data_IF_244061453850
#
_entry.id   IF_244061453850
#
_cell.length_a   1.000
_cell.length_b   1.000
_cell.length_c   1.000
_cell.angle_alpha   90.00
_cell.angle_beta   90.00
_cell.angle_gamma   90.00
#
_symmetry.space_group_name_H-M   'P 1'
#
loop_
_entity.id
_entity.type
_entity.pdbx_description
1 polymer ?
#
# COMPACT_ATOMS: atom_id res chain seq x y z
N UNK A 1 -15.44 -0.49 -22.99
CA UNK A 1 -14.33 -0.68 -22.36
C UNK A 1 -13.52 0.47 -21.16
N UNK A 2 -13.41 -0.15 -19.97
CA UNK A 2 -12.90 1.42 -19.10
C UNK A 2 -11.17 1.19 -19.21
N UNK A 3 -11.17 2.16 -18.67
CA UNK A 3 -9.59 2.55 -19.18
C UNK A 3 -8.81 1.44 -18.56
N UNK A 4 -8.69 0.47 -17.13
CA UNK A 4 -8.25 -0.31 -16.85
C UNK A 4 -8.41 -1.53 -18.21
N UNK A 5 -9.25 -1.60 -18.53
CA UNK A 5 -9.40 -2.93 -19.65
C UNK A 5 -8.25 -2.61 -21.11
N UNK A 6 -8.05 -1.32 -21.31
CA UNK A 6 -7.56 -0.58 -22.59
C UNK A 6 -6.09 -0.88 -22.14
N UNK A 7 -5.98 -0.28 -20.89
CA UNK A 7 -4.09 -0.41 -20.05
C UNK A 7 -3.78 -2.17 -20.12
N UNK A 8 -4.93 -3.18 -19.79
CA UNK A 8 -4.64 -4.60 -20.07
C UNK A 8 -4.68 -5.37 -21.45
N UNK A 9 -5.10 -4.79 -22.31
CA UNK A 9 -4.90 -4.82 -23.27
C UNK A 9 -3.74 -4.67 -24.21
N UNK A 10 -3.05 -3.64 -23.80
CA UNK A 10 -2.10 -2.61 -24.51
C UNK A 10 -0.58 -3.27 -23.45
N UNK A 11 -1.01 -3.61 -22.60
CA UNK A 11 0.76 -4.60 -21.71
C UNK A 11 0.67 -5.55 -21.36
N UNK A 12 -0.46 -6.42 -21.47
CA UNK A 12 -0.36 -8.10 -21.17
C UNK A 12 0.34 -8.83 -22.73
N UNK A 13 0.47 -8.24 -23.89
CA UNK A 13 1.57 -8.66 -24.69
C UNK A 13 2.65 -8.57 -24.75
N UNK A 14 3.17 -7.66 -23.69
CA UNK A 14 4.65 -7.25 -23.76
C UNK A 14 5.32 -7.80 -21.84
N UNK A 15 4.18 -7.98 -21.92
CA UNK A 15 4.61 -9.19 -20.35
C UNK A 15 4.33 -10.42 -20.76
N UNK A 16 3.60 -11.00 -21.70
CA UNK A 16 3.88 -12.36 -22.13
C UNK A 16 5.31 -12.26 -23.13
N UNK A 17 5.76 -11.41 -23.51
CA UNK A 17 6.71 -11.76 -24.47
C UNK A 17 8.43 -11.93 -23.11
N UNK A 18 7.61 -10.75 -22.07
CA UNK A 18 8.97 -10.82 -21.09
C UNK A 18 8.82 -12.37 -20.55
N UNK A 19 7.61 -13.41 -20.02
CA UNK A 19 7.02 -14.07 -19.46
C UNK A 19 8.04 -15.28 -20.28
N UNK A 20 7.68 -14.96 -21.88
CA UNK A 20 8.58 -16.45 -22.58
C UNK A 20 10.13 -16.24 -22.15
N UNK A 21 10.85 -15.05 -22.65
CA UNK A 21 12.26 -15.04 -22.38
C UNK A 21 12.67 -15.55 -20.95
N UNK A 22 11.81 -15.22 -20.06
CA UNK A 22 12.61 -15.58 -18.34
C UNK A 22 11.89 -16.84 -18.37
N UNK A 23 10.99 -17.48 -18.54
CA UNK A 23 11.06 -18.91 -18.57
C UNK A 23 12.09 -20.14 -19.34
N UNK A 24 12.37 -19.35 -20.74
CA UNK A 24 13.20 -19.81 -21.78
C UNK A 24 14.69 -19.85 -20.31
N UNK A 25 14.79 -18.93 -20.36
CA UNK A 25 16.36 -18.89 -19.68
C UNK A 25 16.10 -19.41 -18.33
N UNK A 26 14.94 -19.58 -17.69
CA UNK A 26 14.98 -20.31 -16.35
C UNK A 26 14.87 -21.73 -16.78
N UNK A 27 14.29 -22.37 -17.84
CA UNK A 27 14.37 -24.06 -18.23
C UNK A 27 15.84 -24.35 -19.14
N UNK A 28 16.71 -23.30 -19.58
CA UNK A 28 18.03 -23.48 -20.06
C UNK A 28 18.96 -23.72 -19.06
N UNK A 29 18.73 -23.26 -17.65
CA UNK A 29 19.93 -23.23 -16.88
C UNK A 29 19.66 -24.50 -16.43
N UNK A 30 18.46 -25.04 -16.28
CA UNK A 30 18.15 -26.11 -15.93
C UNK A 30 17.61 -27.77 -16.78
N UNK A 31 18.53 -27.78 -17.98
CA UNK A 31 19.08 -28.55 -18.33
C UNK A 31 17.84 -28.62 -19.82
N UNK A 32 17.22 -27.51 -20.21
CA UNK A 32 16.34 -27.19 -21.30
C UNK A 32 14.67 -27.89 -21.20
N UNK A 33 13.91 -27.51 -22.16
CA UNK A 33 12.10 -28.12 -22.10
C UNK A 33 12.15 -27.48 -23.98
N UNK A 34 11.21 -28.31 -24.11
CA UNK A 34 10.96 -28.07 -25.91
C UNK A 34 9.62 -26.81 -25.70
N UNK A 35 10.14 -25.74 -26.72
CA UNK A 35 9.63 -24.26 -26.52
C UNK A 35 8.21 -24.39 -26.76
N UNK A 36 7.76 -25.47 -27.12
CA UNK A 36 6.43 -25.40 -27.48
C UNK A 36 5.61 -25.45 -25.85
N UNK A 37 6.28 -26.45 -25.03
CA UNK A 37 5.57 -26.03 -23.59
C UNK A 37 5.97 -24.49 -22.74
N UNK A 38 6.75 -24.14 -23.30
CA UNK A 38 7.29 -22.84 -22.65
C UNK A 38 6.27 -21.88 -23.40
N UNK A 39 5.75 -22.10 -24.76
CA UNK A 39 4.77 -21.05 -24.81
C UNK A 39 3.38 -21.26 -23.99
N UNK A 40 3.29 -22.88 -24.21
CA UNK A 40 2.00 -22.96 -23.47
C UNK A 40 2.12 -22.32 -22.09
N UNK A 41 2.91 -22.62 -21.28
CA UNK A 41 3.02 -22.18 -20.05
C UNK A 41 2.84 -20.32 -19.81
N UNK A 42 3.75 -19.92 -21.14
CA UNK A 42 3.44 -18.48 -21.22
C UNK A 42 1.74 -17.74 -21.60
N UNK A 43 1.93 -18.40 -22.10
CA UNK A 43 0.11 -17.92 -22.57
C UNK A 43 -1.07 -18.10 -21.60
N UNK A 44 -1.02 -19.32 -20.17
CA UNK A 44 -1.79 -19.85 -19.39
C UNK A 44 -1.27 -18.68 -18.03
N UNK A 45 0.30 -18.05 -17.97
CA UNK A 45 0.61 -17.12 -17.21
C UNK A 45 -0.62 -16.04 -17.97
N UNK A 46 -0.08 -15.56 -19.14
CA UNK A 46 -1.34 -14.22 -19.70
C UNK A 46 -2.60 -14.36 -19.37
N UNK A 47 -3.14 -15.85 -19.58
CA UNK A 47 -4.57 -15.77 -19.28
C UNK A 47 -5.10 -15.46 -17.66
N UNK A 48 -4.30 -15.76 -16.97
CA UNK A 48 -4.00 -15.74 -15.15
C UNK A 48 -4.23 -14.34 -15.41
N UNK A 49 -3.21 -14.01 -15.79
CA UNK A 49 -2.69 -12.00 -15.69
C UNK A 49 -3.77 -11.32 -16.38
N UNK A 50 -4.41 -11.57 -17.66
CA UNK A 50 -5.36 -10.53 -18.49
C UNK A 50 -6.74 -10.97 -17.35
N UNK A 51 -7.40 -11.85 -17.25
CA UNK A 51 -8.96 -12.27 -16.80
C UNK A 51 -9.11 -11.74 -15.83
N UNK A 52 -8.17 -11.49 -14.58
CA UNK A 52 -8.57 -10.64 -13.13
C UNK A 52 -8.91 -8.88 -13.76
N UNK A 53 -7.95 -8.36 -14.43
CA UNK A 53 -8.19 -6.95 -14.95
C UNK A 53 -9.38 -6.65 -15.84
N UNK A 54 -10.15 -7.53 -16.51
CA UNK A 54 -11.56 -7.45 -17.02
C UNK A 54 -12.44 -7.69 -16.35
N UNK A 55 -12.80 -9.12 -15.33
CA UNK A 55 -13.68 -9.20 -14.71
C UNK A 55 -14.03 -8.54 -13.03
N UNK A 56 -12.84 -8.21 -12.53
CA UNK A 56 -12.88 -7.79 -11.39
C UNK A 56 -13.47 -6.02 -11.30
N UNK A 57 -13.37 -5.23 -12.53
CA UNK A 57 -13.90 -4.09 -12.56
C UNK A 57 -15.11 -4.20 -12.43
N UNK A 58 -15.93 -4.80 -12.84
CA UNK A 58 -17.59 -5.36 -13.26
C UNK A 58 -18.13 -5.76 -11.82
N UNK A 59 -17.43 -6.66 -11.08
CA UNK A 59 -17.86 -7.86 -9.99
C UNK A 59 -16.76 -8.56 -9.87
N UNK A 60 -16.49 -8.35 -7.97
CA UNK A 60 -15.41 -8.92 -7.46
C UNK A 60 -15.68 -10.49 -7.31
N UNK A 61 -15.35 -11.72 -7.60
CA UNK A 61 -15.52 -12.85 -7.69
C UNK A 61 -14.32 -13.69 -6.94
N UNK A 62 -14.67 -14.77 -6.06
CA UNK A 62 -13.98 -15.49 -5.28
C UNK A 62 -12.72 -16.41 -6.52
N UNK A 63 -13.13 -16.31 -7.63
CA UNK A 63 -12.22 -17.09 -8.64
C UNK A 63 -11.60 -15.93 -9.00
N UNK A 64 -11.84 -14.30 -9.30
CA UNK A 64 -11.15 -13.28 -9.63
C UNK A 64 -9.94 -13.08 -8.84
N UNK A 65 -10.40 -12.89 -7.94
CA UNK A 65 -9.67 -12.53 -6.58
C UNK A 65 -8.29 -13.66 -6.33
N UNK A 66 -8.71 -14.91 -6.62
CA UNK A 66 -7.91 -15.77 -6.44
C UNK A 66 -6.91 -16.37 -7.87
N UNK A 67 -7.23 -15.89 -8.35
CA UNK A 67 -6.24 -15.39 -10.07
C UNK A 67 -5.41 -14.71 -9.89
N UNK A 68 -5.79 -13.41 -9.38
CA UNK A 68 -5.28 -11.87 -9.14
C UNK A 68 -3.89 -12.50 -8.07
N UNK A 69 -4.31 -12.83 -6.97
CA UNK A 69 -3.55 -12.98 -5.85
C UNK A 69 -2.15 -14.13 -6.41
N UNK A 70 -2.59 -15.37 -7.38
CA UNK A 70 -1.15 -16.13 -8.08
C UNK A 70 -0.50 -15.03 -9.23
N UNK A 71 -1.25 -14.01 -9.74
CA UNK A 71 -0.74 -13.24 -10.49
C UNK A 71 0.23 -12.51 -10.16
N UNK A 72 -0.05 -11.80 -8.91
CA UNK A 72 0.64 -11.05 -7.88
C UNK A 72 1.89 -11.92 -7.57
N UNK A 73 1.61 -13.11 -7.15
CA UNK A 73 2.67 -13.57 -6.22
C UNK A 73 3.86 -13.91 -7.74
N UNK A 74 3.41 -14.42 -8.58
CA UNK A 74 3.82 -14.59 -9.93
C UNK A 74 5.10 -13.28 -10.45
N UNK A 75 3.72 -12.33 -10.45
CA UNK A 75 4.57 -11.33 -11.13
C UNK A 75 5.89 -10.79 -9.67
N UNK A 76 6.03 -11.43 -8.80
CA UNK A 76 6.78 -10.57 -7.48
C UNK A 76 7.88 -11.75 -7.89
N UNK A 77 7.34 -13.17 -7.88
CA UNK A 77 8.53 -13.91 -8.55
C UNK A 77 9.69 -14.36 -9.59
N UNK A 78 8.61 -13.78 -10.76
CA UNK A 78 9.23 -13.17 -12.45
C UNK A 78 10.19 -11.97 -12.10
N UNK A 79 10.13 -11.24 -10.84
CA UNK A 79 11.32 -10.03 -10.45
C UNK A 79 12.33 -10.46 -10.26
N UNK A 80 12.24 -11.35 -9.24
CA UNK A 80 13.23 -12.35 -8.51
C UNK A 80 13.98 -13.02 -9.57
N UNK A 81 13.01 -13.74 -9.95
CA UNK A 81 14.16 -14.67 -10.79
C UNK A 81 14.49 -14.13 -12.27
N UNK A 82 14.34 -13.02 -12.25
CA UNK A 82 15.01 -11.95 -13.38
C UNK A 82 16.76 -11.36 -12.72
N UNK A 83 16.40 -11.02 -11.49
CA UNK A 83 17.63 -10.75 -10.66
C UNK A 83 18.47 -11.84 -10.83
N UNK A 84 18.01 -12.63 -10.41
CA UNK A 84 18.41 -14.67 -9.71
C UNK A 84 19.48 -15.02 -11.34
N UNK A 85 18.64 -14.92 -12.29
CA UNK A 85 19.37 -15.03 -13.78
C UNK A 85 20.85 -13.78 -14.29
N UNK A 86 19.99 -12.50 -14.16
CA UNK A 86 21.04 -12.15 -14.20
C UNK A 86 22.63 -12.03 -13.32
N UNK A 87 22.27 -12.28 -11.97
CA UNK A 87 23.39 -12.80 -10.61
C UNK A 87 24.23 -13.54 -11.78
N UNK A 88 23.62 -15.18 -11.69
CA UNK A 88 24.08 -16.29 -12.30
C UNK A 88 24.90 -16.20 -13.42
N UNK A 89 24.44 -15.21 -14.41
CA UNK A 89 25.29 -14.96 -15.73
C UNK A 89 26.52 -13.68 -15.15
N UNK A 90 26.24 -12.74 -14.33
CA UNK A 90 27.49 -11.74 -14.06
C UNK A 90 28.52 -12.77 -13.56
N UNK A 91 28.05 -13.88 -13.05
CA UNK A 91 29.34 -14.62 -12.00
C UNK A 91 29.65 -15.30 -12.76
N UNK A 92 28.95 -16.76 -14.00
CA UNK A 92 29.42 -17.25 -14.67
C UNK A 92 30.47 -17.08 -15.32
N UNK A 93 30.82 -15.17 -15.50
CA UNK A 93 31.87 -14.59 -16.50
C UNK A 93 32.93 -14.62 -15.59
N UNK A 94 32.92 -15.22 -14.36
CA UNK A 94 34.12 -15.19 -13.28
C UNK A 94 34.72 -16.75 -12.96
N UNK A 95 33.52 -17.19 -13.13
CA UNK A 95 33.76 -18.54 -12.37
C UNK A 95 32.80 -19.55 -13.37
N UNK A 96 33.44 -20.73 -12.74
CA UNK A 96 32.15 -21.65 -13.59
C UNK A 96 31.30 -22.14 -12.29
N UNK A 97 30.29 -22.25 -12.57
CA UNK A 97 29.26 -22.53 -11.99
C UNK A 97 28.29 -23.84 -11.75
N UNK A 98 28.56 -24.78 -10.51
CA UNK A 98 27.94 -26.09 -10.79
C UNK A 98 26.74 -26.14 -10.74
N UNK A 99 26.15 -27.01 -10.94
CA UNK A 99 24.74 -27.06 -11.61
C UNK A 99 23.79 -27.55 -10.27
N UNK A 100 24.43 -27.76 -9.45
CA UNK A 100 23.74 -28.11 -7.86
C UNK A 100 23.52 -26.41 -7.43
N UNK A 101 24.70 -25.70 -7.74
CA UNK A 101 24.35 -24.11 -6.92
C UNK A 101 23.51 -23.22 -7.77
N UNK A 102 23.51 -23.62 -9.16
CA UNK A 102 22.34 -22.75 -10.35
C UNK A 102 21.29 -22.99 -9.96
N UNK A 103 20.64 -24.50 -8.87
CA UNK A 103 19.50 -24.98 -8.34
C UNK A 103 19.20 -24.44 -6.95
N UNK A 104 20.21 -24.15 -6.26
CA UNK A 104 20.21 -23.65 -5.07
C UNK A 104 19.80 -22.18 -5.23
N UNK A 105 20.52 -21.56 -6.03
CA UNK A 105 20.19 -20.18 -6.07
C UNK A 105 18.55 -20.32 -6.96
N UNK A 106 18.37 -20.55 -8.13
CA UNK A 106 16.89 -20.60 -8.40
C UNK A 106 15.94 -20.85 -7.07
N UNK A 107 15.94 -21.99 -6.34
CA UNK A 107 15.42 -22.28 -5.06
C UNK A 107 15.26 -21.17 -3.99
N UNK A 108 15.81 -20.40 -4.10
CA UNK A 108 15.89 -18.83 -3.30
C UNK A 108 14.56 -18.63 -3.41
N UNK A 109 14.13 -18.20 -4.76
CA UNK A 109 13.31 -17.56 -5.54
C UNK A 109 11.89 -17.61 -4.58
N UNK A 110 11.52 -19.63 -4.88
CA UNK A 110 10.37 -19.84 -3.82
C UNK A 110 10.21 -19.70 -2.26
N UNK A 111 11.73 -20.16 -1.90
CA UNK A 111 11.78 -20.29 -0.18
C UNK A 111 10.73 -18.11 0.29
N UNK A 112 11.96 -17.42 -0.65
CA UNK A 112 11.70 -15.96 0.02
C UNK A 112 10.44 -15.39 -0.16
N UNK A 113 9.87 -16.45 -1.36
CA UNK A 113 8.13 -16.19 -1.75
C UNK A 113 7.24 -15.99 -0.50
N UNK A 114 7.69 -17.32 0.09
CA UNK A 114 6.77 -17.91 1.35
C UNK A 114 7.13 -17.14 2.66
N UNK A 115 8.29 -16.43 2.80
CA UNK A 115 8.49 -16.13 4.12
C UNK A 115 7.89 -14.20 3.66
N UNK A 116 7.59 -13.96 2.37
CA UNK A 116 7.06 -12.61 1.83
C UNK A 116 5.75 -12.46 1.45
N UNK A 117 5.60 -13.53 1.48
CA UNK A 117 4.09 -13.56 1.38
C UNK A 117 3.00 -13.62 2.77
N UNK A 118 4.03 -14.80 3.67
CA UNK A 118 3.88 -14.69 5.23
C UNK A 118 3.90 -13.29 5.96
N UNK A 119 4.91 -12.17 5.48
CA UNK A 119 4.80 -10.88 6.24
C UNK A 119 4.30 -9.97 5.51
N UNK A 120 3.86 -10.35 4.10
CA UNK A 120 2.88 -9.23 3.54
C UNK A 120 1.34 -9.84 4.14
N UNK A 121 0.93 -10.50 5.03
CA UNK A 121 -0.40 -10.90 5.61
C UNK A 121 -0.15 -11.16 7.06
N UNK A 122 1.00 -10.56 8.02
CA UNK A 122 0.99 -10.44 9.31
C UNK A 122 1.20 -9.06 9.54
N UNK A 123 -0.27 -8.42 9.99
CA UNK A 123 -0.39 -7.37 10.40
C UNK A 123 0.14 -6.68 11.83
N UNK A 124 1.29 -6.42 12.16
CA UNK A 124 2.19 -5.57 13.30
C UNK A 124 1.55 -4.44 13.37
N UNK A 125 1.82 -4.10 15.33
CA UNK A 125 1.52 -2.81 15.25
C UNK A 125 2.60 -2.41 15.86
N UNK A 126 3.24 -0.99 16.09
CA UNK A 126 4.39 -0.17 16.29
C UNK A 126 3.57 0.70 17.16
N UNK A 127 4.84 1.18 17.75
CA UNK A 127 4.60 2.53 18.13
C UNK A 127 5.18 3.37 18.38
N UNK A 128 4.65 4.92 18.13
CA UNK A 128 6.04 6.02 18.21
C UNK A 128 5.60 6.65 19.00
N UNK A 129 6.49 7.91 19.60
CA UNK A 129 5.85 8.96 20.57
C UNK A 129 6.28 10.19 19.74
N UNK A 130 5.37 10.90 19.77
CA UNK A 130 5.39 12.34 19.17
C UNK A 130 5.13 13.45 20.68
N UNK A 131 6.17 14.44 20.86
CA UNK A 131 5.94 15.57 21.90
C UNK A 131 5.90 16.59 21.22
N UNK A 132 4.79 17.50 21.57
CA UNK A 132 4.46 18.31 21.45
C UNK A 132 4.56 19.68 22.36
N UNK A 133 4.93 20.69 21.60
CA UNK A 133 4.43 21.99 23.14
C UNK A 133 3.20 22.52 23.64
N UNK A 134 2.41 22.35 22.36
CA UNK A 134 0.93 23.02 22.25
C UNK A 134 -0.27 22.12 22.54
N UNK A 135 0.49 20.57 23.10
CA UNK A 135 -0.47 19.72 23.07
C UNK A 135 -1.40 19.81 24.86
N UNK A 136 -3.00 20.04 24.70
CA UNK A 136 -3.21 20.05 26.13
C UNK A 136 -3.12 19.21 27.16
N UNK A 137 -3.14 17.78 26.42
CA UNK A 137 -3.73 16.64 26.94
C UNK A 137 -3.15 15.44 26.17
N UNK A 138 -2.37 14.45 26.70
CA UNK A 138 -1.69 13.48 25.94
C UNK A 138 -3.02 12.69 25.21
N UNK A 139 -2.93 11.82 23.96
CA UNK A 139 -4.11 11.50 22.85
C UNK A 139 -3.13 10.59 22.16
N UNK A 140 -3.59 9.67 22.04
CA UNK A 140 -3.07 8.25 21.20
C UNK A 140 -4.43 8.08 19.92
N UNK A 141 -3.07 7.96 18.71
CA UNK A 141 -4.05 7.90 17.31
C UNK A 141 -3.37 6.66 16.93
N UNK A 142 -4.32 5.72 16.67
CA UNK A 142 -3.90 4.78 15.39
C UNK A 142 -3.69 4.98 13.98
N UNK A 143 -2.90 5.01 13.36
CA UNK A 143 -2.33 5.41 12.40
C UNK A 143 -2.73 4.42 10.98
N UNK A 144 -3.21 4.28 10.17
CA UNK A 144 -3.40 3.35 9.29
C UNK A 144 -3.39 3.98 7.93
N UNK A 145 -3.11 3.73 6.85
CA UNK A 145 -3.10 3.98 5.26
C UNK A 145 -3.24 2.69 4.52
N UNK A 146 -3.12 3.28 2.81
CA UNK A 146 -2.66 1.96 1.91
C UNK A 146 -3.38 0.20 2.54
N UNK A 147 -4.64 0.40 2.91
CA UNK A 147 -5.44 -0.93 3.20
C UNK A 147 -5.66 -1.67 1.66
N UNK A 148 -5.51 -0.95 0.61
CA UNK A 148 -6.14 -1.44 -1.05
C UNK A 148 -6.91 -2.98 -0.85
N UNK A 149 -8.14 -2.00 -0.17
CA UNK A 149 -9.31 -2.69 -0.06
C UNK A 149 -10.19 -2.93 -1.78
N UNK A 150 -9.97 -4.63 -2.10
CA UNK A 150 -9.85 -4.81 -3.54
C UNK A 150 -9.81 -6.06 -4.00
N UNK A 151 -9.00 -6.31 -5.41
CA UNK A 151 -8.96 -7.56 -5.45
C UNK A 151 -7.56 -8.71 -5.13
N UNK A 152 -6.56 -8.47 -4.34
CA UNK A 152 -5.61 -8.94 -4.01
C UNK A 152 -6.31 -9.11 -2.22
N UNK A 153 -7.03 -7.82 -1.53
CA UNK A 153 -7.29 -7.78 -0.33
C UNK A 153 -8.84 -7.57 0.02
N UNK A 154 -9.32 -8.60 0.36
CA UNK A 154 -10.95 -8.34 0.21
C UNK A 154 -11.21 -8.14 1.85
N UNK A 155 -13.05 -8.63 1.94
CA UNK A 155 -13.19 -8.02 3.06
C UNK A 155 -12.82 -8.90 5.03
N UNK A 156 -11.85 -9.42 4.55
CA UNK A 156 -10.88 -10.30 5.42
C UNK A 156 -10.08 -9.18 6.26
N UNK A 157 -9.16 -8.41 5.31
CA UNK A 157 -8.42 -7.47 5.87
C UNK A 157 -9.09 -6.34 6.74
N UNK A 158 -10.26 -6.15 6.13
CA UNK A 158 -10.83 -4.84 6.78
C UNK A 158 -11.81 -5.62 8.77
N UNK A 159 -11.97 -6.94 8.37
CA UNK A 159 -12.15 -7.65 10.17
C UNK A 159 -11.09 -7.97 10.94
N UNK A 160 -9.76 -8.37 9.84
CA UNK A 160 -8.59 -8.41 10.56
C UNK A 160 -8.35 -7.09 11.39
N UNK A 161 -8.05 -5.70 10.57
CA UNK A 161 -7.65 -4.49 11.18
C UNK A 161 -8.60 -4.22 11.96
N UNK A 162 -10.44 -4.22 12.03
CA UNK A 162 -11.14 -3.95 12.90
C UNK A 162 -10.79 -4.62 14.85
N UNK A 163 -10.82 -6.00 14.35
CA UNK A 163 -10.45 -7.02 15.34
C UNK A 163 -9.09 -6.12 15.97
N UNK A 164 -7.92 -6.08 15.24
CA UNK A 164 -6.94 -5.50 15.41
C UNK A 164 -6.85 -4.01 16.78
N UNK A 165 -7.57 -3.21 15.63
CA UNK A 165 -7.90 -2.04 16.45
C UNK A 165 -8.94 -2.24 17.68
N UNK A 166 -9.98 -3.30 17.97
CA UNK A 166 -10.25 -2.82 19.30
C UNK A 166 -9.46 -3.86 20.38
N UNK A 167 -8.20 -4.36 19.81
CA UNK A 167 -6.93 -4.81 21.14
C UNK A 167 -5.80 -3.94 21.29
N UNK A 168 -5.96 -2.61 20.51
CA UNK A 168 -4.74 -1.26 21.09
C UNK A 168 -5.94 -0.48 21.77
N UNK A 169 -5.14 0.25 23.05
CA UNK A 169 -5.73 1.54 23.67
C UNK A 169 -5.18 2.94 22.93
N UNK A 170 -6.38 2.89 22.40
CA UNK A 170 -6.16 4.18 21.30
C UNK A 170 -7.24 4.98 21.38
N UNK A 171 -7.50 6.19 21.43
CA UNK A 171 -8.39 7.09 21.33
C UNK A 171 -9.08 7.72 20.14
N UNK A 172 -8.63 7.10 19.18
CA UNK A 172 -8.79 7.75 17.71
C UNK A 172 -7.94 6.73 16.66
N UNK A 173 -8.78 6.34 15.55
CA UNK A 173 -8.19 5.98 14.14
C UNK A 173 -8.16 6.62 13.25
N UNK A 174 -7.02 6.70 12.84
CA UNK A 174 -6.78 7.77 10.97
C UNK A 174 -6.76 6.42 9.96
N UNK A 175 -7.33 6.69 8.97
CA UNK A 175 -6.86 6.23 7.95
C UNK A 175 -6.90 7.13 6.67
N UNK A 176 -5.49 6.93 6.43
CA UNK A 176 -4.94 8.48 5.72
C UNK A 176 -4.58 8.04 4.03
N UNK A 177 -5.76 7.57 3.41
CA UNK A 177 -6.25 7.44 2.36
C UNK A 177 -5.45 5.58 1.77
N UNK A 178 -6.25 5.72 0.45
CA UNK A 178 -6.29 4.56 -0.27
C UNK A 178 -6.81 3.05 0.50
N UNK A 179 -8.07 3.28 0.94
CA UNK A 179 -8.90 2.65 1.45
C UNK A 179 -9.18 1.70 0.34
N UNK A 180 -9.29 1.98 -0.91
CA UNK A 180 -9.64 1.14 -1.63
C UNK A 180 -8.91 0.74 -2.52
N UNK A 181 -8.34 0.25 -3.47
CA UNK A 181 -7.63 -0.50 -4.34
C UNK A 181 -7.78 0.10 -5.72
N UNK A 182 -8.93 0.79 -6.06
CA UNK A 182 -9.31 0.75 -7.25
C UNK A 182 -9.69 0.05 -8.81
N UNK A 183 -9.53 -1.42 -8.23
CA UNK A 183 -9.35 -2.28 -9.12
C UNK A 183 -10.68 -3.04 -9.19
N UNK A 184 -11.58 -3.03 -7.75
CA UNK A 184 -12.55 -3.90 -8.06
C UNK A 184 -13.56 -2.83 -7.00
N UNK A 185 -14.99 -2.64 -7.64
CA UNK A 185 -16.15 -2.10 -7.20
C UNK A 185 -16.33 -2.41 -5.97
N UNK A 186 -16.55 -1.03 -4.99
CA UNK A 186 -16.56 -1.06 -3.29
C UNK A 186 -18.55 -1.19 -3.18
N UNK A 187 -18.92 -2.13 -2.71
CA UNK A 187 -19.96 -2.61 -2.39
C UNK A 187 -20.81 -1.54 -0.86
N UNK A 188 -21.75 -1.25 -0.35
CA UNK A 188 -22.02 -0.60 0.17
C UNK A 188 -22.06 -1.44 1.99
N UNK A 189 -21.29 -2.62 1.64
CA UNK A 189 -21.57 -3.46 3.33
C UNK A 189 -19.83 -3.76 3.26
N UNK A 190 -19.11 -3.33 2.15
CA UNK A 190 -17.40 -3.75 2.43
C UNK A 190 -16.74 -3.67 3.67
N UNK A 191 -17.27 -2.25 4.34
CA UNK A 191 -16.25 -1.91 5.54
C UNK A 191 -17.23 -1.97 6.42
N UNK A 192 -18.06 -2.75 6.93
CA UNK A 192 -19.07 -2.79 8.03
C UNK A 192 -18.30 -3.39 9.26
N UNK A 193 -17.27 -3.80 9.14
CA UNK A 193 -16.66 -4.34 10.37
C UNK A 193 -15.97 -2.96 10.88
N UNK A 194 -15.91 -2.30 10.31
CA UNK A 194 -15.36 -0.73 10.98
C UNK A 194 -16.72 -0.47 12.29
N UNK A 195 -17.11 -0.86 11.98
CA UNK A 195 -18.77 -0.04 12.97
C UNK A 195 -18.81 -0.91 14.68
N UNK A 196 -17.66 -1.85 14.54
CA UNK A 196 -17.63 -2.65 15.73
C UNK A 196 -16.50 -2.04 16.50
N UNK A 197 -16.01 -0.93 15.92
CA UNK A 197 -14.37 -0.79 16.04
C UNK A 197 -14.83 0.39 17.55
N UNK A 198 -13.91 0.19 18.64
CA UNK A 198 -14.51 0.60 20.08
C UNK A 198 -14.42 2.37 20.27
N UNK A 199 -13.51 2.74 19.07
CA UNK A 199 -12.95 4.17 19.15
C UNK A 199 -13.44 4.76 17.80
N UNK A 200 -13.79 6.11 17.72
CA UNK A 200 -13.78 6.97 16.28
C UNK A 200 -12.98 6.52 15.21
N UNK A 201 -13.35 6.07 14.26
CA UNK A 201 -12.47 6.37 12.88
C UNK A 201 -12.90 7.36 11.92
N UNK A 202 -11.66 7.23 11.41
CA UNK A 202 -11.50 8.86 10.75
C UNK A 202 -10.89 8.69 9.18
N UNK A 203 -11.28 9.30 7.90
CA UNK A 203 -11.06 8.37 6.72
C UNK A 203 -10.60 9.88 6.18
N UNK A 204 -9.45 9.52 5.23
CA UNK A 204 -9.09 10.97 4.11
C UNK A 204 -8.89 10.10 3.26
N UNK A 205 -9.65 10.43 1.83
CA UNK A 205 -9.58 9.91 0.70
C UNK A 205 -7.89 9.94 -0.01
N UNK A 206 -7.22 8.55 -0.82
CA UNK A 206 -5.95 8.85 -1.50
C UNK A 206 -6.56 8.46 -3.04
N UNK A 207 -5.44 8.70 -3.49
CA UNK A 207 -5.64 8.74 -5.01
C UNK A 207 -6.25 7.14 -5.87
N UNK A 208 -5.82 5.83 -4.79
CA UNK A 208 -6.66 5.02 -5.69
C UNK A 208 -8.03 4.83 -5.57
N UNK A 209 -8.48 5.65 -4.69
CA UNK A 209 -10.00 5.75 -4.11
C UNK A 209 -11.01 6.56 -5.52
N UNK A 210 -10.06 7.50 -5.95
CA UNK A 210 -10.97 8.05 -7.27
C UNK A 210 -10.60 6.82 -8.27
N UNK A 211 -10.36 5.85 -8.34
CA UNK A 211 -9.83 4.75 -9.76
C UNK A 211 -11.38 4.06 -10.30
N UNK A 212 -12.14 3.74 -9.24
CA UNK A 212 -13.40 3.07 -9.68
C UNK A 212 -14.76 3.72 -8.86
N UNK A 213 -14.62 4.75 -8.45
CA UNK A 213 -15.29 5.76 -8.41
C UNK A 213 -15.55 6.11 -6.94
N UNK A 214 -14.96 7.29 -5.82
CA UNK A 214 -14.86 7.92 -4.47
C UNK A 214 -16.30 7.81 -4.08
N UNK A 215 -17.58 8.27 -4.65
CA UNK A 215 -18.99 7.89 -4.13
C UNK A 215 -19.38 6.88 -3.28
N UNK A 216 -18.71 5.70 -3.98
CA UNK A 216 -19.17 4.05 -3.43
C UNK A 216 -18.10 4.02 -2.42
N UNK A 217 -17.04 4.31 -2.31
CA UNK A 217 -16.21 4.54 -1.14
C UNK A 217 -16.67 5.10 0.19
N UNK A 218 -16.87 6.75 -0.41
CA UNK A 218 -17.50 7.49 0.65
C UNK A 218 -18.83 6.87 1.40
N UNK A 219 -20.08 6.54 0.78
CA UNK A 219 -20.87 5.51 1.00
C UNK A 219 -21.06 4.81 1.74
N UNK A 220 -20.17 3.62 1.50
CA UNK A 220 -20.09 2.36 2.29
C UNK A 220 -18.69 3.45 3.57
N UNK A 221 -17.61 3.61 3.51
CA UNK A 221 -17.69 4.22 4.72
C UNK A 221 -18.37 5.65 5.75
N UNK A 222 -19.60 5.87 5.11
CA UNK A 222 -20.11 6.45 5.65
C UNK A 222 -21.35 4.99 6.58
N UNK A 223 -21.62 4.42 5.81
CA UNK A 223 -22.43 3.39 6.12
C UNK A 223 -22.12 2.71 7.50
N UNK A 224 -20.70 2.95 7.11
CA UNK A 224 -19.76 1.96 8.39
C UNK A 224 -19.51 2.57 9.09
N UNK A 225 -20.15 3.96 9.27
CA UNK A 225 -20.07 4.89 11.12
C UNK A 225 -18.85 5.40 10.64
N UNK A 226 -17.77 5.27 9.73
CA UNK A 226 -16.14 5.86 9.08
C UNK A 226 -16.30 7.49 9.26
N UNK A 227 -16.24 8.41 10.19
CA UNK A 227 -16.27 10.01 9.56
C UNK A 227 -15.05 10.38 8.44
N UNK A 228 -15.65 10.57 7.18
CA UNK A 228 -15.01 11.15 6.19
C UNK A 228 -14.50 12.39 6.45
N UNK A 229 -13.84 13.17 6.09
CA UNK A 229 -12.56 14.06 5.85
C UNK A 229 -12.69 14.16 4.64
N UNK A 230 -13.48 15.04 3.54
CA UNK A 230 -12.86 15.69 2.16
C UNK A 230 -12.67 17.27 2.28
N UNK A 231 -11.53 17.27 2.48
CA UNK A 231 -11.48 18.70 2.26
C UNK A 231 -11.88 19.55 3.94
N UNK A 232 -12.63 18.87 4.97
CA UNK A 232 -12.98 18.76 6.00
C UNK A 232 -12.08 18.67 7.16
N UNK A 233 -12.51 19.26 8.25
CA UNK A 233 -12.02 19.79 9.51
C UNK A 233 -12.92 18.96 10.63
N UNK A 234 -12.59 18.27 11.47
CA UNK A 234 -13.02 18.31 12.87
C UNK A 234 -12.31 18.35 14.30
N UNK A 235 -12.79 18.64 15.36
CA UNK A 235 -12.34 18.80 16.42
C UNK A 235 -12.21 17.69 17.13
N UNK A 236 -11.18 16.50 17.67
CA UNK A 236 -11.13 15.93 19.12
C UNK A 236 -10.25 16.19 19.80
N UNK A 237 -11.00 16.29 21.12
CA UNK A 237 -10.09 16.95 22.43
C UNK A 237 -9.45 17.90 21.71
N UNK A 238 -8.63 17.88 21.99
CA UNK A 238 -7.56 19.01 22.05
C UNK A 238 -6.51 19.12 20.77
N UNK A 239 -7.40 18.17 19.63
CA UNK A 239 -7.16 18.09 18.41
C UNK A 239 -7.98 18.98 17.05
N UNK A 240 -7.45 19.57 15.96
CA UNK A 240 -8.02 19.99 15.15
C UNK A 240 -7.26 19.43 13.75
N UNK A 241 -7.73 18.12 13.77
CA UNK A 241 -7.80 17.43 12.44
C UNK A 241 -8.92 17.75 10.66
N UNK A 242 -7.54 18.14 9.69
CA UNK A 242 -7.87 18.62 8.57
C UNK A 242 -7.64 17.56 7.73
N UNK A 243 -8.87 17.23 7.23
CA UNK A 243 -8.44 15.99 5.81
C UNK A 243 -8.31 16.57 4.55
N UNK A 244 -7.50 16.29 3.60
CA UNK A 244 -7.37 17.07 2.44
C UNK A 244 -7.27 15.81 1.34
N UNK A 245 -8.58 15.69 0.30
CA UNK A 245 -8.02 14.55 -0.66
C UNK A 245 -6.83 15.19 -1.39
N UNK A 246 -6.60 13.35 -2.10
CA UNK A 246 -5.50 13.35 -2.94
C UNK A 246 -5.98 14.84 -4.23
N UNK A 247 -5.29 15.42 -4.56
CA UNK A 247 -5.04 16.21 -5.78
C UNK A 247 -3.88 15.70 -6.64
N UNK A 248 -4.85 15.52 -8.19
CA UNK A 248 -4.72 15.04 -9.31
C UNK A 248 -4.04 16.22 -10.12
N UNK A 249 -3.89 17.90 -9.70
CA UNK A 249 -3.25 18.74 -10.48
C UNK A 249 -2.18 18.87 -9.72
N UNK A 250 -1.41 19.94 -10.05
CA UNK A 250 0.27 20.59 -10.03
C UNK A 250 1.34 19.50 -9.08
N UNK A 251 1.10 18.25 -9.33
CA UNK A 251 1.96 17.24 -9.10
C UNK A 251 1.93 16.52 -7.70
N UNK A 252 0.09 16.74 -7.40
CA UNK A 252 -0.05 16.45 -5.61
C UNK A 252 0.17 17.66 -4.80
N UNK A 253 0.20 18.63 -5.01
CA UNK A 253 0.17 19.81 -4.37
C UNK A 253 -1.45 20.59 -3.77
N UNK A 254 -1.90 20.48 -2.84
CA UNK A 254 -3.54 20.92 -2.74
C UNK A 254 -3.14 22.14 -2.43
N UNK A 255 -4.28 23.39 -2.68
CA UNK A 255 -4.50 24.22 -2.24
C UNK A 255 -4.92 24.25 -0.96
N UNK A 256 -4.11 25.07 0.13
CA UNK A 256 -4.41 25.25 1.55
C UNK A 256 -4.19 26.74 2.01
N UNK A 257 -5.90 27.16 2.35
CA UNK A 257 -6.53 28.22 3.86
C UNK A 257 -5.80 28.03 4.65
N UNK A 258 -4.84 29.32 5.26
CA UNK A 258 -4.65 29.22 6.64
C UNK A 258 -5.70 29.02 7.92
N UNK A 259 -6.66 29.58 7.09
CA UNK A 259 -8.39 29.96 7.85
C UNK A 259 -8.47 28.58 8.96
N UNK A 260 -7.74 27.36 7.90
CA UNK A 260 -7.87 25.88 9.15
C UNK A 260 -7.08 26.17 10.00
N UNK A 261 -6.25 26.87 9.98
CA UNK A 261 -5.28 26.50 11.47
C UNK A 261 -5.98 26.96 12.55
N UNK A 262 -6.45 26.59 14.03
CA UNK A 262 -6.72 26.63 14.94
C UNK A 262 -5.38 26.89 16.01
N UNK A 263 -5.36 28.11 16.69
CA UNK A 263 -4.26 28.36 17.40
C UNK A 263 -4.00 27.70 18.46
N UNK A 264 -5.47 27.87 19.19
CA UNK A 264 -5.39 27.20 20.60
C UNK A 264 -5.62 25.51 20.49
N UNK A 265 -5.33 25.05 19.66
CA UNK A 265 -5.55 23.45 19.27
C UNK A 265 -4.40 23.22 18.46
N UNK A 266 -4.28 21.85 18.67
CA UNK A 266 -2.74 20.75 17.88
C UNK A 266 -3.63 20.32 16.52
N UNK A 267 -2.71 20.96 15.60
CA UNK A 267 -3.32 20.89 14.30
C UNK A 267 -2.62 19.57 13.66
N UNK A 268 -3.84 18.48 13.13
CA UNK A 268 -2.93 17.16 12.65
C UNK A 268 -3.79 17.44 11.21
N UNK A 269 -2.66 17.28 10.02
CA UNK A 269 -3.24 17.21 8.69
C UNK A 269 -3.19 15.96 8.39
N UNK A 270 -4.15 15.17 7.67
CA UNK A 270 -4.03 13.78 6.84
C UNK A 270 -4.27 14.80 5.19
N UNK A 271 -2.99 14.31 4.98
CA UNK A 271 -3.04 14.11 3.06
C UNK A 271 -1.81 12.93 2.90
N UNK A 272 -2.44 12.12 2.02
CA UNK A 272 -2.69 10.87 1.51
C UNK A 272 -0.67 10.45 1.39
N UNK A 273 -0.35 11.70 0.21
CA UNK A 273 1.33 11.49 -0.21
C UNK A 273 2.02 12.53 1.02
N UNK A 274 3.50 12.10 0.90
CA UNK A 274 4.45 12.59 1.57
C UNK A 274 5.26 13.79 1.10
N UNK A 275 3.92 14.74 0.69
CA UNK A 275 4.19 16.08 -0.28
C UNK A 275 4.52 17.33 0.80
N UNK A 276 4.69 18.50 0.41
CA UNK A 276 4.55 19.54 0.83
C UNK A 276 5.01 19.74 2.03
N UNK A 277 5.71 18.73 3.29
CA UNK A 277 5.93 18.44 4.34
C UNK A 277 6.00 20.12 5.36
N UNK A 278 7.03 20.30 4.48
CA UNK A 278 7.86 21.79 5.09
C UNK A 278 6.62 22.92 4.54
N UNK A 279 6.07 23.41 3.66
CA UNK A 279 4.76 24.46 3.62
C UNK A 279 3.81 24.10 4.43
N UNK A 280 3.03 22.78 4.69
CA UNK A 280 2.05 22.51 5.93
C UNK A 280 2.86 22.89 7.32
N UNK A 281 4.00 22.84 7.35
CA UNK A 281 4.77 23.10 8.77
C UNK A 281 4.68 24.67 8.91
N UNK A 282 5.24 25.28 8.20
CA UNK A 282 5.13 26.33 7.94
C UNK A 282 3.75 27.32 8.23
N UNK A 283 3.17 26.81 7.47
CA UNK A 283 1.45 27.40 7.80
C UNK A 283 0.80 27.22 9.41
N UNK A 284 1.31 26.05 10.08
CA UNK A 284 1.16 25.67 11.26
C UNK A 284 0.77 24.27 11.44
N UNK A 285 0.19 23.75 10.86
CA UNK A 285 0.17 22.08 11.45
C UNK A 285 1.22 21.25 11.94
N UNK A 286 0.92 20.89 13.27
CA UNK A 286 1.60 20.35 14.05
C UNK A 286 2.42 18.78 13.77
N UNK A 287 1.52 18.16 12.93
CA UNK A 287 1.27 16.55 12.74
C UNK A 287 0.72 16.49 10.75
N UNK A 288 1.69 15.83 10.40
CA UNK A 288 1.60 15.13 8.48
C UNK A 288 1.22 13.93 8.83
N UNK A 289 -0.27 13.01 8.72
CA UNK A 289 -0.01 11.78 8.09
C UNK A 289 -0.16 11.36 7.49
N UNK A 290 0.35 10.64 6.40
CA UNK A 290 0.85 9.89 5.10
C UNK A 290 1.41 8.44 5.06
N UNK A 291 0.73 8.32 3.74
CA UNK A 291 0.74 6.81 3.53
C UNK A 291 1.70 6.87 2.20
N UNK A 292 1.38 5.72 0.79
CA UNK A 292 1.33 5.96 -0.58
C UNK A 292 2.28 5.36 -0.65
N UNK A 293 3.18 5.72 -0.14
CA UNK A 293 5.21 5.17 -0.38
C UNK A 293 4.74 3.66 -0.47
N UNK A 294 4.45 3.11 0.70
CA UNK A 294 4.58 1.51 1.13
C UNK A 294 5.68 1.17 1.79
N UNK A 295 6.98 2.31 1.66
CA UNK A 295 8.28 2.07 2.40
C UNK A 295 9.13 1.48 0.86
N UNK A 296 8.43 1.06 -0.46
CA UNK A 296 8.59 0.18 -1.68
C UNK A 296 8.19 -1.11 -1.39
N UNK A 297 7.71 -0.95 -0.29
CA UNK A 297 6.74 -2.35 -0.27
C UNK A 297 7.52 -3.44 0.04
N UNK A 298 8.75 -4.37 -1.14
CA UNK A 298 9.54 -5.14 -0.47
C UNK A 298 10.79 -4.53 -1.88
N UNK A 299 11.84 -5.89 -1.54
CA UNK A 299 13.51 -5.21 -1.94
C UNK A 299 12.99 -6.16 -3.76
N UNK A 300 13.89 -5.06 -4.76
CA UNK A 300 15.08 -3.96 -4.20
C UNK A 300 13.87 -2.69 -4.29
N UNK A 301 12.60 -2.71 -4.65
CA UNK A 301 11.77 -1.47 -4.46
C UNK A 301 12.05 -0.63 -3.42
N UNK A 302 12.04 -0.92 -2.58
CA UNK A 302 12.35 -0.51 -0.79
C UNK A 302 13.96 0.34 -1.34
N UNK A 303 14.93 0.07 -1.73
CA UNK A 303 16.28 0.90 -1.86
C UNK A 303 15.73 2.43 -2.82
N UNK A 304 14.88 1.74 -3.92
CA UNK A 304 14.22 3.21 -5.10
C UNK A 304 13.45 4.02 -4.32
N UNK A 305 12.84 3.65 -3.48
CA UNK A 305 11.84 4.53 -2.51
C UNK A 305 12.46 5.57 -1.96
N UNK A 306 13.41 4.76 -1.42
CA UNK A 306 14.12 5.95 -0.91
C UNK A 306 15.23 6.90 -1.37
N UNK A 307 14.89 6.86 -3.12
CA UNK A 307 15.63 7.99 -3.86
C UNK A 307 14.89 8.63 -4.46
N UNK A 308 13.44 8.13 -4.54
CA UNK A 308 12.71 8.56 -5.30
C UNK A 308 11.65 9.77 -4.17
N UNK A 309 11.53 9.26 -3.04
CA UNK A 309 10.56 10.02 -2.00
C UNK A 309 11.26 10.41 -1.05
N UNK A 310 11.79 11.85 -0.84
CA UNK A 310 12.66 12.38 0.28
C UNK A 310 11.80 11.92 1.75
N UNK A 311 10.87 11.41 1.89
CA UNK A 311 10.09 10.58 2.81
C UNK A 311 9.58 9.58 2.95
N UNK A 312 10.11 8.06 2.61
CA UNK A 312 10.04 7.39 2.19
C UNK A 312 8.65 6.64 3.03
N UNK A 313 9.40 6.16 4.40
CA UNK A 313 8.78 6.21 5.70
C UNK A 313 9.04 6.28 7.06
N UNK A 314 8.11 6.21 8.06
CA UNK A 314 9.03 6.54 9.59
C UNK A 314 8.17 7.48 10.20
N UNK A 315 9.29 8.24 11.01
CA UNK A 315 8.36 9.51 11.69
C UNK A 315 9.81 10.34 11.52
N UNK A 316 9.13 11.83 10.91
CA UNK A 316 10.31 12.87 10.77
C UNK A 316 10.04 13.78 11.58
N UNK A 317 11.38 14.68 12.14
CA UNK A 317 11.02 16.19 13.38
C UNK A 317 11.42 17.32 12.17
N UNK A 318 11.07 18.37 12.13
CA UNK A 318 11.63 19.71 11.58
C UNK A 318 12.46 19.94 12.73
N UNK A 319 13.13 21.34 12.30
CA UNK A 319 13.30 22.53 13.02
C UNK A 319 12.29 23.06 13.55
N UNK A 320 11.01 23.38 13.65
CA UNK A 320 10.17 24.36 13.47
C UNK A 320 9.52 22.74 15.09
N UNK A 321 10.19 22.28 15.34
CA UNK A 321 9.54 21.09 16.22
C UNK A 321 8.04 20.21 15.33
N UNK A 322 7.68 20.38 14.28
CA UNK A 322 6.78 19.80 13.77
C UNK A 322 7.13 18.05 13.22
N UNK A 323 6.22 17.33 12.80
CA UNK A 323 6.64 15.60 12.57
C UNK A 323 5.57 15.86 11.44
N UNK A 324 6.13 14.63 10.45
CA UNK A 324 5.92 14.46 9.44
C UNK A 324 5.83 12.44 9.74
N UNK A 325 4.67 11.63 9.89
CA UNK A 325 4.49 9.94 9.99
C UNK A 325 3.91 9.67 8.81
N UNK A 326 5.23 8.49 7.86
CA UNK A 326 4.71 8.08 6.94
C UNK A 326 4.61 6.78 7.18
N UNK A 327 3.36 6.09 6.80
CA UNK A 327 3.51 4.15 7.16
C UNK A 327 3.43 3.36 6.04
N UNK A 328 3.98 2.33 5.89
CA UNK A 328 4.05 1.67 5.28
C UNK A 328 3.17 0.77 4.82
N UNK A 329 1.62 1.24 5.12
CA UNK A 329 0.37 0.42 4.85
C UNK A 329 0.24 -0.80 5.38
N UNK A 330 -1.07 -0.77 5.57
CA UNK A 330 -1.81 -1.97 6.37
C UNK A 330 -1.93 -3.20 4.67
N UNK A 331 -2.27 -2.60 3.77
CA UNK A 331 -2.46 -3.37 2.53
C UNK A 331 -0.98 -3.78 1.46
N UNK A 332 -1.19 -3.97 0.40
CA UNK A 332 -0.01 -4.29 -0.52
C UNK A 332 -0.51 -4.13 -1.80
N UNK A 333 -0.20 -2.95 -2.53
CA UNK A 333 -0.33 -2.95 -4.44
C UNK A 333 0.65 -4.29 -4.93
N UNK A 334 -0.25 -4.20 -6.38
CA UNK A 334 0.03 -5.26 -7.16
C UNK A 334 0.12 -6.41 -6.81
N UNK A 335 1.08 -6.65 -5.85
CA UNK A 335 1.56 -8.34 -5.16
C UNK A 335 1.22 -8.20 -3.72
N UNK A 336 1.25 -8.87 -3.40
CA UNK A 336 0.32 -9.34 -1.85
C UNK A 336 2.25 -9.66 -0.76
N UNK A 337 2.91 -9.50 -1.66
CA UNK A 337 4.60 -9.23 -1.01
C UNK A 337 4.96 -8.20 -0.56
N UNK A 338 5.61 -8.63 0.92
CA UNK A 338 6.33 -7.53 1.47
C UNK A 338 7.69 -8.29 2.22
N UNK A 339 9.19 -7.43 2.13
CA UNK A 339 10.60 -7.38 2.37
C UNK A 339 11.13 -6.04 2.51
N UNK A 340 11.39 -6.28 3.73
CA UNK A 340 12.06 -4.87 4.27
C UNK A 340 11.20 -3.88 4.73
N UNK A 341 9.42 -3.63 4.50
CA UNK A 341 8.59 -3.25 4.94
C UNK A 341 7.48 -4.29 6.06
N UNK A 342 6.87 -3.27 6.73
CA UNK A 342 5.72 -4.45 7.20
C UNK A 342 4.27 -4.33 6.68
N UNK A 343 3.40 -5.14 7.03
CA UNK A 343 1.70 -4.41 6.84
C UNK A 343 2.10 -4.19 8.35
N UNK A 344 1.39 -2.83 8.64
CA UNK A 344 1.50 -2.25 10.11
C UNK A 344 0.27 -1.42 10.19
N UNK A 345 0.33 -1.19 11.66
CA UNK A 345 -0.93 0.15 12.04
C UNK A 345 0.27 0.79 13.42
N UNK A 346 0.24 2.06 12.92
CA UNK A 346 1.35 2.71 14.35
C UNK A 346 0.47 3.24 15.27
N UNK A 347 0.91 2.97 16.37
CA UNK A 347 -0.07 4.10 17.56
C UNK A 347 0.87 5.33 17.56
N UNK A 348 0.68 6.39 17.31
CA UNK A 348 0.98 7.67 17.53
C UNK A 348 0.83 8.33 18.87
N UNK A 349 1.55 8.03 20.19
CA UNK A 349 1.04 8.90 21.26
C UNK A 349 2.05 10.08 21.02
N UNK A 350 0.65 10.92 21.16
CA UNK A 350 0.88 12.47 21.46
C UNK A 350 1.38 12.71 22.73
N UNK A 351 2.45 13.08 23.24
CA UNK A 351 2.77 13.77 24.46
C UNK A 351 2.99 15.45 25.03
N UNK A 352 2.63 15.63 25.82
CA UNK A 352 2.83 16.54 25.91
C UNK A 352 4.01 17.37 26.50
N UNK A 353 5.02 17.97 25.82
CA UNK A 353 6.69 18.46 25.90
C UNK A 353 6.54 19.51 27.16
#
# INVERSE_FOLDING_TARGET
MNFTSKRALLITPFYMLFEFFLLKYIFLLVGGIDEAYILILTLFIGLIHFMPLIFESKKSRGITRFLTVIDGIWMWASLMFLMDIVFIYIVARFISLPFEVILILLMIVPVLGIYNYWKGHNLVVHEKTIELANLEKDISIAHLSDIHFGSLRHRKIIRDIADRLNGIDCDLAIISGDLADGTSVVEPDDFMAFRNVGMPVVFTPGNHDFYMGIDDVIAACRKAGIIVLDNQSMEFGCLNIHGIIFSFDDKGKPELDESLIKRDLTNVLIYHVPYCWEEFSEMGFDVQLSGHTHGGQFYPAVWFGNLIFKYNKGLFKNDLGRYLHVTTGVGATATPMRWGTDSEIVVLRLKRF
#
